data_IF_024502958974
#
_entry.id   IF_024502958974
#
_cell.length_a   1.000
_cell.length_b   1.000
_cell.length_c   1.000
_cell.angle_alpha   90.00
_cell.angle_beta   90.00
_cell.angle_gamma   90.00
#
_symmetry.space_group_name_H-M   'P 1'
#
loop_
_entity.id
_entity.type
_entity.pdbx_description
1 polymer ?
#
# COMPACT_ATOMS: atom_id res chain seq x y z
N UNK A 1 -37.75 -42.95 42.92
CA UNK A 1 -36.11 -42.80 43.00
C UNK A 1 -36.14 -41.42 41.54
N UNK A 2 -36.09 -40.27 41.89
CA UNK A 2 -35.32 -39.25 41.05
C UNK A 2 -34.65 -39.23 40.09
N UNK A 3 -33.97 -39.83 38.80
CA UNK A 3 -32.85 -39.31 38.23
C UNK A 3 -32.56 -38.31 38.02
N UNK A 4 -31.99 -37.21 38.50
CA UNK A 4 -31.84 -35.63 37.73
C UNK A 4 -30.55 -36.06 36.42
N UNK A 5 -30.95 -35.58 35.37
CA UNK A 5 -30.22 -35.65 34.35
C UNK A 5 -29.23 -34.29 34.40
N UNK A 6 -27.87 -34.12 34.56
CA UNK A 6 -27.30 -32.91 34.89
C UNK A 6 -26.77 -32.72 33.38
N UNK A 7 -27.15 -31.51 32.67
CA UNK A 7 -26.83 -31.25 31.38
C UNK A 7 -25.49 -30.20 31.81
N UNK A 8 -24.45 -30.89 31.03
CA UNK A 8 -23.29 -30.43 31.26
C UNK A 8 -22.68 -29.47 30.00
N UNK A 9 -23.22 -27.98 30.07
CA UNK A 9 -22.93 -27.37 29.14
C UNK A 9 -20.98 -26.60 29.12
N UNK A 10 -20.56 -27.26 28.22
CA UNK A 10 -19.28 -27.06 27.94
C UNK A 10 -19.14 -25.00 27.18
N UNK A 11 -18.96 -24.75 27.52
CA UNK A 11 -18.35 -23.12 27.18
C UNK A 11 -16.83 -23.26 26.47
N UNK A 12 -17.31 -23.46 25.47
CA UNK A 12 -15.75 -23.58 24.51
C UNK A 12 -15.58 -21.80 24.51
N UNK A 13 -14.55 -21.32 25.13
CA UNK A 13 -13.95 -20.06 24.80
C UNK A 13 -13.47 -20.29 23.16
N UNK A 14 -13.81 -19.52 22.03
CA UNK A 14 -13.27 -19.55 21.18
C UNK A 14 -12.40 -17.79 21.14
N UNK A 15 -11.26 -17.91 21.20
CA UNK A 15 -10.02 -17.38 21.22
C UNK A 15 -10.21 -17.02 19.60
N UNK A 16 -10.32 -15.42 19.10
CA UNK A 16 -10.18 -15.35 17.77
C UNK A 16 -8.75 -15.03 17.34
N UNK A 17 -7.99 -16.52 17.02
CA UNK A 17 -6.81 -15.88 16.35
C UNK A 17 -6.87 -15.34 15.12
N UNK A 18 -6.65 -14.24 15.02
CA UNK A 18 -6.67 -13.68 13.82
C UNK A 18 -5.45 -14.13 12.85
N UNK A 19 -5.93 -15.25 11.57
CA UNK A 19 -4.94 -15.65 10.97
C UNK A 19 -4.32 -14.43 10.19
N UNK A 20 -3.19 -14.28 10.08
CA UNK A 20 -2.35 -13.38 9.34
C UNK A 20 -1.93 -14.09 7.96
N UNK A 21 -3.19 -13.68 7.15
CA UNK A 21 -2.97 -14.23 5.56
C UNK A 21 -1.54 -13.94 4.82
N UNK A 22 -0.86 -15.39 5.00
CA UNK A 22 0.77 -15.68 4.25
C UNK A 22 0.24 -15.47 3.03
N UNK A 23 -0.67 -14.86 2.20
CA UNK A 23 -0.61 -14.69 0.81
C UNK A 23 0.25 -14.11 0.13
N UNK A 24 1.50 -14.28 0.09
CA UNK A 24 3.09 -14.06 -0.15
C UNK A 24 3.24 -13.44 -1.82
N UNK A 25 2.49 -13.35 -2.22
CA UNK A 25 2.39 -12.93 -3.24
C UNK A 25 2.42 -11.53 -3.76
N UNK A 26 1.62 -10.58 -2.72
CA UNK A 26 1.12 -8.89 -3.22
C UNK A 26 2.20 -8.36 -2.33
N UNK A 27 3.43 -8.71 -1.24
CA UNK A 27 3.88 -7.60 -0.67
C UNK A 27 4.97 -6.70 -1.97
N UNK A 28 4.91 -5.90 -2.02
CA UNK A 28 5.84 -4.67 -1.87
C UNK A 28 6.73 -3.61 -1.24
N UNK A 29 7.82 -2.95 -1.70
CA UNK A 29 8.93 -2.37 -0.95
C UNK A 29 9.48 -1.32 -2.18
N UNK A 30 9.09 0.11 -1.83
CA UNK A 30 8.92 1.06 -2.40
C UNK A 30 9.65 2.20 -1.68
N UNK A 31 10.82 2.85 -2.22
CA UNK A 31 11.17 3.98 -1.35
C UNK A 31 10.98 4.96 -2.03
N UNK A 32 10.40 6.34 -1.70
CA UNK A 32 9.80 7.70 -2.54
C UNK A 32 10.95 8.73 -2.00
N UNK A 33 11.50 8.92 -3.01
CA UNK A 33 11.80 10.64 -2.24
C UNK A 33 11.44 11.37 -3.71
N UNK A 34 11.84 12.92 -3.26
CA UNK A 34 10.95 13.99 -3.88
C UNK A 34 11.76 15.69 -3.29
N UNK A 35 12.12 16.10 -4.71
CA UNK A 35 13.00 17.19 -4.79
C UNK A 35 12.30 17.94 -6.08
N UNK A 36 11.36 19.22 -5.42
CA UNK A 36 10.59 20.17 -6.11
C UNK A 36 9.46 19.25 -6.35
N UNK A 37 9.04 18.92 -8.10
CA UNK A 37 8.03 18.60 -9.07
C UNK A 37 9.05 17.05 -9.52
N UNK A 38 10.04 16.59 -8.83
CA UNK A 38 10.88 15.54 -9.23
C UNK A 38 10.25 14.68 -8.39
N UNK A 39 10.13 13.29 -8.71
CA UNK A 39 9.45 12.42 -8.15
C UNK A 39 10.45 11.00 -8.49
N UNK A 40 11.19 10.25 -7.25
CA UNK A 40 11.78 8.74 -7.74
C UNK A 40 11.15 7.78 -6.46
N UNK A 41 10.89 6.99 -7.45
CA UNK A 41 10.65 5.63 -6.68
C UNK A 41 11.65 4.82 -6.63
N UNK A 42 12.30 3.70 -5.90
CA UNK A 42 12.66 3.07 -5.86
C UNK A 42 12.45 1.76 -5.48
N UNK A 43 12.52 0.38 -6.34
CA UNK A 43 11.46 -0.60 -5.48
C UNK A 43 12.83 -1.82 -5.01
N UNK A 44 12.38 -1.92 -3.89
CA UNK A 44 13.47 -2.68 -3.26
C UNK A 44 12.77 -4.27 -3.46
N UNK A 45 11.17 -4.21 -3.31
CA UNK A 45 10.97 -6.07 -3.22
C UNK A 45 9.31 -5.72 -4.82
N UNK A 46 8.70 -6.95 -4.83
CA UNK A 46 7.84 -7.23 -5.52
C UNK A 46 7.73 -5.90 -6.76
N UNK A 47 8.06 -5.74 -7.86
CA UNK A 47 8.18 -5.09 -8.78
C UNK A 47 8.84 -5.73 -9.92
N UNK A 48 8.44 -5.29 -11.09
CA UNK A 48 9.24 -5.47 -12.34
C UNK A 48 10.13 -4.52 -12.66
N UNK A 49 10.49 -3.69 -11.56
CA UNK A 49 11.06 -2.29 -12.11
C UNK A 49 11.82 -2.22 -10.93
N UNK A 50 13.19 -1.71 -11.33
CA UNK A 50 14.10 -1.10 -10.44
C UNK A 50 13.96 0.33 -9.75
N UNK A 51 13.63 1.61 -10.75
CA UNK A 51 13.39 2.59 -10.74
C UNK A 51 12.67 2.97 -11.50
N UNK A 52 12.01 4.32 -11.22
CA UNK A 52 10.76 5.45 -12.04
C UNK A 52 11.19 6.72 -11.51
N UNK A 53 11.15 7.49 -12.43
CA UNK A 53 11.36 8.25 -12.19
C UNK A 53 11.05 9.56 -13.10
N UNK A 54 9.91 10.54 -12.65
CA UNK A 54 9.23 11.50 -13.30
C UNK A 54 9.17 12.70 -12.47
N UNK A 55 8.19 13.55 -13.50
CA UNK A 55 7.50 14.79 -12.63
C UNK A 55 6.47 14.44 -12.76
N UNK A 56 5.65 15.52 -11.65
CA UNK A 56 4.25 15.07 -11.38
C UNK A 56 4.00 16.94 -11.09
N UNK A 57 2.72 17.22 -11.93
CA UNK A 57 2.09 18.49 -11.20
C UNK A 57 1.35 18.71 -10.08
N UNK A 58 1.01 19.76 -9.47
CA UNK A 58 -0.05 19.87 -8.24
C UNK A 58 -0.81 19.39 -8.01
N UNK A 59 -1.28 18.20 -7.20
CA UNK A 59 -2.32 17.48 -7.13
C UNK A 59 -2.88 16.93 -8.29
N UNK A 60 -2.01 16.27 -9.13
CA UNK A 60 -1.89 15.24 -10.29
C UNK A 60 -1.84 13.96 -9.80
N UNK A 61 -2.37 13.14 -10.68
CA UNK A 61 -2.33 11.77 -10.08
C UNK A 61 -1.81 10.95 -11.38
N UNK A 62 -0.43 10.11 -10.49
CA UNK A 62 0.28 8.77 -11.42
C UNK A 62 0.01 8.05 -10.22
N UNK A 63 -0.81 6.78 -12.10
CA UNK A 63 -0.62 5.84 -11.31
C UNK A 63 0.18 4.61 -11.11
N UNK A 64 0.37 3.67 -10.09
CA UNK A 64 1.76 2.91 -10.56
C UNK A 64 1.32 1.13 -10.12
N UNK A 65 1.73 0.48 -10.53
CA UNK A 65 1.94 -1.16 -10.36
C UNK A 65 2.93 -1.62 -10.26
N UNK A 66 3.10 -3.19 -10.31
CA UNK A 66 3.91 -3.84 -10.41
C UNK A 66 4.75 -3.68 -11.25
N UNK A 67 4.20 -3.26 -12.68
CA UNK A 67 5.06 -2.92 -14.19
C UNK A 67 5.40 -1.95 -14.20
N UNK A 68 5.00 -0.95 -13.40
CA UNK A 68 5.67 1.07 -14.21
C UNK A 68 4.18 1.71 -13.86
N UNK A 69 4.80 2.70 -14.11
CA UNK A 69 3.25 3.85 -14.45
C UNK A 69 2.77 3.05 -15.40
N UNK A 70 1.27 3.21 -14.99
CA UNK A 70 0.16 3.10 -15.99
C UNK A 70 -0.54 4.75 -16.53
N UNK A 71 -0.94 4.80 -17.04
CA UNK A 71 -1.43 6.12 -18.06
C UNK A 71 -2.49 6.55 -17.63
N UNK A 72 -2.86 7.27 -18.07
CA UNK A 72 -2.35 9.04 -18.17
C UNK A 72 -2.72 9.80 -16.95
N UNK A 73 -1.74 11.29 -16.77
CA UNK A 73 -2.57 11.74 -15.84
C UNK A 73 -4.13 12.34 -16.05
N UNK A 74 -4.78 11.90 -15.33
CA UNK A 74 -6.21 12.25 -15.16
C UNK A 74 -7.59 11.74 -15.57
N UNK A 75 -7.44 10.36 -16.16
CA UNK A 75 -8.18 9.49 -16.25
C UNK A 75 -8.60 8.10 -14.84
N UNK A 76 -9.77 8.92 -14.16
CA UNK A 76 -10.36 7.67 -13.21
C UNK A 76 -10.71 6.29 -13.24
N UNK A 77 -10.96 5.93 -14.77
CA UNK A 77 -10.88 5.05 -15.36
C UNK A 77 -10.24 3.76 -14.94
N UNK A 78 -10.50 2.58 -14.46
CA UNK A 78 -9.81 1.55 -14.18
C UNK A 78 -10.29 0.21 -15.02
N UNK A 79 -10.10 0.08 -16.32
CA UNK A 79 -10.62 -0.87 -16.90
C UNK A 79 -9.35 -2.12 -16.79
N UNK A 80 -9.10 -3.14 -16.41
CA UNK A 80 -8.48 -4.10 -17.10
C UNK A 80 -7.47 -4.54 -15.82
N UNK A 81 -7.10 -4.25 -15.12
CA UNK A 81 -6.47 -4.11 -13.83
C UNK A 81 -6.53 -5.45 -12.99
N UNK A 82 -5.48 -6.81 -12.97
CA UNK A 82 -5.55 -7.73 -12.95
C UNK A 82 -4.98 -7.31 -10.61
N UNK A 83 -6.67 -7.12 -10.49
CA UNK A 83 -6.97 -7.22 -8.41
C UNK A 83 -6.01 -7.90 -7.72
N UNK A 84 -5.27 -9.15 -8.24
CA UNK A 84 -4.46 -10.03 -7.23
C UNK A 84 -3.12 -9.05 -6.86
N UNK A 85 -2.56 -7.91 -7.44
CA UNK A 85 -1.72 -7.24 -7.51
C UNK A 85 -1.57 -5.95 -6.90
N UNK A 86 -0.53 -5.18 -6.26
CA UNK A 86 -0.83 -3.86 -5.82
C UNK A 86 -0.74 -2.44 -6.79
N UNK A 87 -1.90 -1.68 -6.58
CA UNK A 87 -1.88 -0.58 -7.58
C UNK A 87 -2.16 0.62 -6.86
N UNK A 88 -1.63 1.69 -6.50
CA UNK A 88 -1.69 2.83 -5.74
C UNK A 88 -1.81 4.38 -7.27
N UNK A 89 -2.30 5.42 -6.39
CA UNK A 89 -2.04 6.48 -7.39
C UNK A 89 -1.09 7.46 -6.07
N UNK A 90 0.00 8.28 -6.93
CA UNK A 90 0.73 9.14 -6.47
C UNK A 90 0.70 10.56 -6.87
N UNK A 91 0.60 11.64 -6.08
CA UNK A 91 0.42 12.79 -6.02
C UNK A 91 1.25 13.83 -4.90
N UNK A 92 1.72 14.66 -5.36
CA UNK A 92 2.32 16.05 -4.85
C UNK A 92 1.31 17.09 -4.69
N UNK A 93 1.54 17.51 -3.18
CA UNK A 93 1.22 18.79 -2.57
C UNK A 93 1.57 19.42 -1.66
N UNK A 94 2.48 20.73 -2.49
CA UNK A 94 3.44 21.37 -1.23
C UNK A 94 4.86 20.32 -1.39
N UNK A 95 4.89 20.55 -0.10
CA UNK A 95 5.95 19.68 0.36
C UNK A 95 5.90 17.92 0.92
N UNK A 96 4.53 17.33 0.39
CA UNK A 96 3.74 16.23 1.12
C UNK A 96 3.14 15.62 -0.31
N UNK A 97 3.56 14.09 -0.44
CA UNK A 97 3.36 13.04 -1.24
C UNK A 97 2.02 12.85 -0.62
N UNK A 98 0.95 12.75 -1.40
CA UNK A 98 -0.49 11.78 -0.95
C UNK A 98 -0.38 10.25 -1.54
N UNK A 99 -0.46 9.61 -1.09
CA UNK A 99 -0.75 7.93 -1.97
C UNK A 99 -2.39 7.82 -1.67
N UNK A 100 -2.78 7.29 -2.67
CA UNK A 100 -4.32 6.52 -2.54
C UNK A 100 -3.99 5.22 -3.34
N UNK A 101 -4.43 3.97 -1.83
CA UNK A 101 -4.45 2.74 -2.15
C UNK A 101 -5.72 2.91 -2.92
N UNK A 102 -5.64 1.76 -4.54
CA UNK A 102 -6.14 1.15 -5.21
C UNK A 102 -6.39 -0.23 -5.07
N UNK A 103 -5.70 -0.88 -5.04
CA UNK A 103 -5.79 -2.24 -4.84
C UNK A 103 -4.32 -2.68 -4.04
N UNK A 104 -4.33 -4.27 -3.39
CA UNK A 104 -3.61 -4.78 -2.20
C UNK A 104 -2.96 -4.00 -1.63
N UNK A 105 -3.59 -3.26 -0.89
CA UNK A 105 -3.25 -2.47 -0.24
C UNK A 105 -4.31 -2.80 1.40
N UNK A 106 -3.56 -2.56 2.43
CA UNK A 106 -4.33 -2.42 3.79
C UNK A 106 -5.03 -0.88 3.88
N UNK A 107 -4.27 -0.09 3.32
CA UNK A 107 -4.49 1.29 3.58
C UNK A 107 -5.22 1.86 2.52
N UNK A 108 -6.23 3.09 2.54
CA UNK A 108 -7.03 3.48 1.55
C UNK A 108 -6.26 5.24 1.38
N UNK A 109 -5.70 5.90 1.83
CA UNK A 109 -4.70 6.81 1.86
C UNK A 109 -3.18 6.66 2.88
N UNK A 110 -2.45 7.49 2.13
CA UNK A 110 -0.95 8.05 3.12
C UNK A 110 -0.66 9.22 2.55
N UNK A 111 -0.51 10.02 3.75
CA UNK A 111 0.23 11.41 3.60
C UNK A 111 1.61 11.50 3.68
N UNK A 112 2.93 11.63 3.49
CA UNK A 112 3.73 11.62 3.68
C UNK A 112 4.37 12.68 3.78
N UNK A 113 5.17 13.56 4.71
CA UNK A 113 5.98 15.20 4.69
C UNK A 113 7.51 14.52 4.35
N UNK A 114 7.27 15.05 3.09
CA UNK A 114 8.67 14.72 1.99
C UNK A 114 9.92 15.79 1.86
N UNK A 115 10.42 16.11 2.92
CA UNK A 115 11.61 17.40 2.36
C UNK A 115 12.49 16.83 1.23
N UNK A 116 12.98 17.89 0.49
CA UNK A 116 14.05 18.15 -0.13
C UNK A 116 15.20 16.94 0.38
N UNK A 117 16.35 15.81 -0.07
CA UNK A 117 16.67 14.97 0.29
C UNK A 117 16.04 14.20 1.34
N UNK A 118 15.02 13.87 1.63
CA UNK A 118 14.32 12.99 2.33
C UNK A 118 13.64 12.12 1.71
N UNK A 119 13.59 10.79 2.22
CA UNK A 119 12.93 9.73 1.55
C UNK A 119 12.32 8.81 2.64
N UNK A 120 10.88 8.14 2.37
CA UNK A 120 10.42 7.49 3.04
C UNK A 120 10.29 5.80 2.43
N UNK A 121 9.97 4.76 3.01
CA UNK A 121 9.92 3.34 2.56
C UNK A 121 8.38 2.98 2.53
N UNK A 122 7.99 2.48 1.71
CA UNK A 122 6.36 2.11 2.13
C UNK A 122 6.10 0.85 1.66
N UNK A 123 5.05 -0.20 2.01
CA UNK A 123 4.94 -1.45 1.38
C UNK A 123 3.07 -1.57 1.81
N UNK A 124 2.49 -2.54 1.96
CA UNK A 124 1.20 -3.34 1.74
C UNK A 124 0.64 -2.82 2.91
N UNK A 125 0.99 -2.34 4.20
CA UNK A 125 0.84 -2.28 5.19
C UNK A 125 0.73 -1.17 5.67
N UNK A 126 1.68 0.11 4.92
CA UNK A 126 1.58 1.44 5.24
C UNK A 126 3.39 1.96 4.95
N UNK A 127 3.78 2.92 5.99
CA UNK A 127 4.88 3.40 6.47
C UNK A 127 5.48 2.31 6.79
N UNK A 128 7.20 2.48 6.58
CA UNK A 128 8.32 1.61 7.19
C UNK A 128 9.09 2.80 7.84
N UNK A 129 9.43 2.48 9.00
CA UNK A 129 10.82 3.86 9.50
C UNK A 129 11.79 3.52 8.59
N UNK A 130 12.44 4.80 8.54
CA UNK A 130 13.35 5.44 7.81
C UNK A 130 14.48 4.49 8.03
N UNK A 131 15.26 4.40 7.17
CA UNK A 131 16.48 3.81 7.52
C UNK A 131 17.41 5.19 7.98
N UNK A 132 17.76 4.84 9.36
CA UNK A 132 18.73 6.12 9.68
C UNK A 132 20.35 6.02 8.96
#
# INVERSE_FOLDING_TARGET
>A
MKRASFLFIFLINISLIAQKDNSSTNSFEIIIEKNGDEIKLECQKGCSWDRLHFTIAENVYQKIDKNGMIGLRGDSSISGINYKKFLFAIAQSGNEIKLIGLSGMAWNELHIPLRPNKSQAINQNGLLPGNR
#
